data_IF_200492081269
#
_entry.id   IF_200492081269
#
_cell.length_a   1.000
_cell.length_b   1.000
_cell.length_c   1.000
_cell.angle_alpha   90.00
_cell.angle_beta   90.00
_cell.angle_gamma   90.00
#
_symmetry.space_group_name_H-M   'P 1'
#
loop_
_entity.id
_entity.type
_entity.pdbx_description
1 polymer ?
#
# COMPACT_ATOMS: atom_id res chain seq x y z
N UNK A 1 -0.63 13.05 -2.72
CA UNK A 1 -1.23 12.03 -2.74
C UNK A 1 -3.01 12.08 -2.81
N UNK A 2 -3.85 11.62 -3.26
CA UNK A 2 -5.82 11.84 -2.98
C UNK A 2 -6.31 10.35 -2.76
N UNK A 3 -7.39 10.75 -1.70
CA UNK A 3 -8.46 9.55 -1.63
C UNK A 3 -9.14 9.57 -2.99
N UNK A 4 -9.41 7.96 -3.72
CA UNK A 4 -10.58 8.23 -4.68
C UNK A 4 -11.65 6.86 -4.51
N UNK A 5 -12.63 7.35 -4.93
CA UNK A 5 -14.03 6.76 -4.62
C UNK A 5 -14.21 5.31 -5.53
N UNK A 6 -13.07 5.15 -6.52
CA UNK A 6 -12.94 3.83 -7.19
C UNK A 6 -11.72 3.58 -7.79
N UNK A 7 -11.35 2.21 -8.14
CA UNK A 7 -10.63 1.84 -8.65
C UNK A 7 -10.04 2.20 -10.40
N UNK A 8 -9.21 3.28 -10.26
CA UNK A 8 -8.63 4.07 -11.17
C UNK A 8 -7.45 4.70 -11.24
N UNK A 9 -6.18 3.74 -12.44
CA UNK A 9 -5.19 4.29 -12.47
C UNK A 9 -4.64 5.31 -13.13
N UNK A 10 -5.60 6.17 -13.45
CA UNK A 10 -5.35 7.34 -14.87
C UNK A 10 -4.32 8.14 -13.70
N UNK A 11 -3.54 8.65 -14.93
CA UNK A 11 -2.62 9.94 -14.10
C UNK A 11 -3.19 11.40 -14.78
N UNK A 12 -3.33 12.28 -13.99
CA UNK A 12 -3.26 13.63 -13.91
C UNK A 12 -1.47 14.27 -13.75
N UNK A 13 -0.91 14.54 -14.93
CA UNK A 13 0.03 14.97 -15.10
C UNK A 13 0.57 16.33 -14.51
N UNK A 14 -0.94 16.79 -14.17
CA UNK A 14 -0.41 18.63 -13.54
C UNK A 14 -0.14 18.49 -11.83
N UNK A 15 -0.75 17.11 -11.77
CA UNK A 15 -0.06 16.54 -9.94
C UNK A 15 1.67 17.02 -10.08
N UNK A 16 2.20 16.58 -10.93
CA UNK A 16 3.85 16.81 -10.82
C UNK A 16 4.07 18.20 -10.98
N UNK A 17 3.35 19.34 -10.85
CA UNK A 17 3.71 20.56 -10.53
C UNK A 17 4.42 21.20 -9.35
N UNK A 18 3.98 20.66 -8.32
CA UNK A 18 4.39 20.94 -6.80
C UNK A 18 5.60 19.59 -6.88
N UNK A 19 5.90 18.66 -7.29
CA UNK A 19 7.01 18.00 -7.27
C UNK A 19 8.10 18.98 -7.55
N UNK A 20 8.28 20.39 -8.70
CA UNK A 20 9.46 20.58 -8.85
C UNK A 20 9.82 21.64 -7.34
N UNK A 21 8.98 22.12 -6.96
CA UNK A 21 8.89 23.10 -5.47
C UNK A 21 9.75 21.78 -4.51
N UNK A 22 9.35 20.91 -4.32
CA UNK A 22 9.38 19.78 -3.31
C UNK A 22 10.59 19.25 -3.04
N UNK A 23 11.08 19.01 -4.45
CA UNK A 23 12.81 18.42 -4.81
C UNK A 23 13.40 19.24 -4.97
N UNK A 24 13.50 20.64 -5.29
CA UNK A 24 14.48 22.11 -5.62
C UNK A 24 14.82 22.12 -4.03
N UNK A 25 14.47 21.49 -3.35
CA UNK A 25 14.62 21.69 -1.25
C UNK A 25 15.88 21.21 -1.09
N UNK A 26 16.23 19.65 -1.65
CA UNK A 26 16.97 19.03 -1.54
C UNK A 26 17.92 18.52 -3.06
N UNK A 27 17.56 18.99 -4.59
CA UNK A 27 18.24 19.29 -5.72
C UNK A 27 18.02 20.39 -6.33
N UNK A 28 18.22 21.54 -5.96
CA UNK A 28 18.38 22.99 -6.68
C UNK A 28 18.63 23.25 -7.55
N UNK A 29 19.57 22.28 -8.65
CA UNK A 29 19.67 22.25 -10.33
C UNK A 29 18.66 21.29 -10.93
N UNK A 30 17.59 20.80 -10.37
CA UNK A 30 16.70 20.83 -11.45
C UNK A 30 16.07 21.33 -12.28
N UNK A 31 16.12 20.88 -13.19
CA UNK A 31 15.77 22.01 -14.38
C UNK A 31 13.91 21.50 -14.59
N UNK A 32 13.31 22.97 -15.08
CA UNK A 32 11.90 23.06 -15.41
C UNK A 32 11.88 21.77 -16.96
N UNK A 33 10.38 21.24 -16.62
CA UNK A 33 10.41 19.78 -17.42
C UNK A 33 10.78 18.91 -17.82
N UNK A 34 11.73 18.56 -16.63
CA UNK A 34 12.14 17.49 -16.41
C UNK A 34 11.89 16.24 -15.95
N UNK A 35 10.87 16.37 -14.91
CA UNK A 35 9.84 15.86 -14.47
C UNK A 35 8.85 15.09 -15.71
N UNK A 36 9.12 14.11 -15.73
CA UNK A 36 7.94 12.69 -17.10
C UNK A 36 6.89 12.45 -16.32
N UNK A 37 5.61 12.31 -16.57
CA UNK A 37 4.62 11.75 -15.91
C UNK A 37 4.71 10.02 -15.97
N UNK A 38 4.39 9.03 -15.23
CA UNK A 38 4.99 7.64 -14.49
C UNK A 38 4.04 7.03 -14.42
N UNK A 39 3.52 6.83 -13.47
CA UNK A 39 2.50 5.96 -12.62
C UNK A 39 1.66 6.22 -11.70
N UNK A 40 0.61 5.90 -11.81
CA UNK A 40 -0.02 5.55 -10.31
C UNK A 40 0.04 4.23 -9.74
N UNK A 41 -0.89 4.09 -8.18
CA UNK A 41 -0.86 3.36 -7.90
C UNK A 41 -2.43 3.13 -6.64
N UNK A 42 -2.66 2.59 -5.78
CA UNK A 42 -3.70 2.48 -5.21
C UNK A 42 -3.52 1.94 -3.71
N UNK A 43 -3.33 2.55 -2.43
CA UNK A 43 -3.60 1.71 -1.52
C UNK A 43 -4.36 1.35 -0.93
N UNK A 44 -4.63 0.05 -0.83
CA UNK A 44 -5.75 -0.43 0.27
C UNK A 44 -6.00 -0.29 1.17
N UNK A 45 -6.77 1.07 1.94
CA UNK A 45 -6.80 1.56 2.99
C UNK A 45 -8.00 0.51 3.88
N UNK A 46 -7.51 0.68 5.56
CA UNK A 46 -9.04 0.38 6.26
C UNK A 46 -9.23 1.28 6.91
N UNK A 47 -8.83 2.46 7.34
CA UNK A 47 -9.35 3.61 7.33
C UNK A 47 -10.03 4.27 6.57
N UNK A 48 -10.98 5.53 6.39
CA UNK A 48 -11.57 6.49 5.96
C UNK A 48 -10.79 7.77 5.52
N UNK A 49 -10.91 8.50 4.87
CA UNK A 49 -9.78 9.61 4.22
C UNK A 49 -10.17 10.72 5.83
N UNK A 50 -8.92 10.96 6.13
CA UNK A 50 -8.39 11.61 7.05
C UNK A 50 -8.52 10.77 8.43
N UNK A 51 -8.84 9.72 8.67
CA UNK A 51 -8.59 8.90 9.28
C UNK A 51 -7.00 8.36 10.29
N UNK A 52 -7.26 7.91 11.59
CA UNK A 52 -5.28 7.88 11.62
C UNK A 52 -4.61 6.69 10.79
N UNK A 53 -3.51 6.16 10.52
CA UNK A 53 -2.75 5.33 10.32
C UNK A 53 -3.44 4.02 10.97
N UNK A 54 -3.40 3.03 10.21
CA UNK A 54 -3.81 1.77 10.93
C UNK A 54 -3.35 0.40 10.17
N UNK A 55 -2.34 0.11 11.57
CA UNK A 55 -1.88 -1.76 11.13
C UNK A 55 -2.29 -2.82 9.64
N UNK A 56 -2.13 -3.41 9.30
CA UNK A 56 -2.19 -4.52 9.01
C UNK A 56 -2.52 -5.71 9.28
N UNK A 57 -3.98 -6.18 8.49
CA UNK A 57 -4.86 -7.26 9.78
C UNK A 57 -4.78 -8.25 8.82
N UNK A 58 -4.38 -8.97 9.07
CA UNK A 58 -4.49 -10.53 8.70
C UNK A 58 -5.46 -10.99 10.02
N UNK A 59 -6.70 -11.52 9.09
CA UNK A 59 -7.75 -11.83 10.19
C UNK A 59 -8.14 -13.90 10.02
N UNK A 60 -7.71 -14.05 10.54
CA UNK A 60 -7.88 -15.40 10.61
C UNK A 60 -9.17 -16.34 11.71
N UNK A 61 -8.98 -17.71 11.50
CA UNK A 61 -10.28 -18.38 11.59
C UNK A 61 -10.19 -18.14 13.26
N UNK A 62 -9.07 -17.89 13.95
CA UNK A 62 -9.20 -17.31 15.43
C UNK A 62 -10.07 -15.93 15.81
N UNK A 63 -10.41 -15.62 14.60
CA UNK A 63 -11.26 -14.05 14.91
C UNK A 63 -12.27 -14.26 14.31
N UNK A 64 -12.64 -15.08 13.11
CA UNK A 64 -13.90 -14.99 12.35
C UNK A 64 -14.58 -16.13 12.25
N UNK A 65 -13.84 -17.47 12.92
CA UNK A 65 -14.38 -18.95 13.02
C UNK A 65 -14.33 -19.45 11.76
N UNK A 66 -13.97 -19.41 10.83
CA UNK A 66 -14.36 -19.94 9.34
C UNK A 66 -12.86 -20.38 9.30
N UNK A 67 -13.03 -22.20 9.42
CA UNK A 67 -12.00 -22.64 8.95
C UNK A 67 -11.12 -22.63 7.67
N UNK A 68 -9.65 -22.62 7.16
CA UNK A 68 -9.13 -22.93 6.38
C UNK A 68 -9.33 -21.33 5.47
N UNK A 69 -10.01 -20.07 6.10
CA UNK A 69 -9.82 -18.87 5.87
C UNK A 69 -8.95 -17.70 6.71
N UNK A 70 -7.79 -17.37 5.94
CA UNK A 70 -7.54 -16.04 6.24
C UNK A 70 -7.93 -14.82 5.11
N UNK A 71 -7.96 -13.95 5.71
CA UNK A 71 -8.23 -12.35 5.03
C UNK A 71 -7.04 -11.44 5.32
N UNK A 72 -6.43 -11.05 4.13
CA UNK A 72 -5.50 -9.76 4.38
C UNK A 72 -5.96 -8.37 3.73
N UNK A 73 -6.44 -7.45 4.61
CA UNK A 73 -6.74 -6.23 4.69
C UNK A 73 -5.88 -5.34 5.26
N UNK A 74 -5.66 -4.01 4.38
CA UNK A 74 -5.04 -3.11 5.01
C UNK A 74 -3.09 -3.50 4.62
N UNK A 75 -2.90 -4.27 3.57
CA UNK A 75 -1.52 -4.29 3.32
C UNK A 75 -1.23 -3.47 2.13
N UNK A 76 -1.00 -2.27 2.42
CA UNK A 76 -0.19 -1.19 1.95
C UNK A 76 1.47 -1.12 2.45
N UNK A 77 2.24 -0.29 2.03
CA UNK A 77 3.57 -0.31 2.24
C UNK A 77 3.31 -0.12 3.90
N UNK A 78 4.73 -1.16 4.22
CA UNK A 78 5.67 -1.75 3.96
C UNK A 78 5.37 -3.40 3.56
N UNK A 79 4.09 -3.76 2.71
CA UNK A 79 4.13 -5.04 2.68
C UNK A 79 4.79 -5.98 1.54
N UNK A 80 5.19 -5.23 0.79
CA UNK A 80 6.24 -5.65 -0.01
C UNK A 80 7.32 -6.12 0.35
N UNK A 81 7.80 -5.33 1.63
CA UNK A 81 9.11 -5.33 2.39
C UNK A 81 8.53 -6.63 3.12
N UNK A 82 7.96 -6.81 3.68
CA UNK A 82 7.32 -7.72 5.03
C UNK A 82 6.70 -8.85 4.37
N UNK A 83 6.37 -8.93 2.68
CA UNK A 83 5.89 -10.14 2.34
C UNK A 83 5.95 -11.65 2.44
N UNK A 84 7.33 -11.70 2.78
CA UNK A 84 7.80 -13.02 3.63
C UNK A 84 7.38 -13.50 4.70
N UNK A 85 7.50 -12.62 5.85
CA UNK A 85 6.76 -12.48 7.15
C UNK A 85 5.49 -12.73 7.10
N UNK A 86 4.61 -12.23 6.10
CA UNK A 86 3.26 -12.09 5.96
C UNK A 86 2.62 -13.32 5.75
N UNK A 87 3.78 -14.23 4.56
CA UNK A 87 3.35 -15.55 4.12
C UNK A 87 3.39 -16.70 5.50
N UNK A 88 4.49 -15.69 6.30
CA UNK A 88 5.16 -16.98 7.54
C UNK A 88 3.78 -16.62 8.83
N UNK A 89 3.12 -15.86 8.69
CA UNK A 89 1.91 -15.38 9.51
C UNK A 89 0.52 -15.95 9.09
N UNK A 90 0.41 -15.96 7.84
CA UNK A 90 -0.83 -16.85 6.99
C UNK A 90 -1.00 -18.32 7.22
N UNK A 91 0.37 -18.76 6.96
CA UNK A 91 0.61 -19.97 7.22
C UNK A 91 0.65 -20.60 8.79
N UNK A 92 0.84 -19.58 9.51
CA UNK A 92 0.53 -20.22 10.70
C UNK A 92 -1.13 -20.21 11.28
N UNK A 93 -1.53 -19.14 10.79
CA UNK A 93 -3.21 -19.33 11.14
C UNK A 93 -3.46 -20.10 10.45
N UNK A 94 -3.14 -20.59 9.26
CA UNK A 94 -3.91 -21.62 8.36
C UNK A 94 -3.29 -23.28 9.10
N UNK A 95 -2.78 -23.25 9.84
CA UNK A 95 -1.70 -24.42 10.49
C UNK A 95 -1.29 -25.61 9.57
N UNK A 96 -1.16 -24.58 8.50
CA UNK A 96 -0.19 -25.06 7.07
C UNK A 96 1.42 -25.41 7.65
N UNK A 97 1.68 -26.59 8.15
CA UNK A 97 3.43 -27.06 7.73
C UNK A 97 4.04 -26.51 6.46
N UNK A 98 5.20 -25.91 6.33
CA UNK A 98 5.91 -26.13 5.44
C UNK A 98 6.30 -27.31 4.99
N UNK A 99 6.40 -27.33 3.77
CA UNK A 99 6.89 -29.18 3.37
C UNK A 99 8.81 -28.65 3.62
N UNK A 100 8.71 -29.84 4.45
CA UNK A 100 10.15 -30.48 4.85
C UNK A 100 11.08 -30.67 3.07
#
# INVERSE_FOLDING_TARGET
TEWTQGIDYGLDATRGDGFYEAIRRYWPGLRDGALSPSYTGIRPKLAPEGGPATDFLVDGPESHGLARLVNLFGIESPGLTASLAIAEEVMGRLELRAAA
#
